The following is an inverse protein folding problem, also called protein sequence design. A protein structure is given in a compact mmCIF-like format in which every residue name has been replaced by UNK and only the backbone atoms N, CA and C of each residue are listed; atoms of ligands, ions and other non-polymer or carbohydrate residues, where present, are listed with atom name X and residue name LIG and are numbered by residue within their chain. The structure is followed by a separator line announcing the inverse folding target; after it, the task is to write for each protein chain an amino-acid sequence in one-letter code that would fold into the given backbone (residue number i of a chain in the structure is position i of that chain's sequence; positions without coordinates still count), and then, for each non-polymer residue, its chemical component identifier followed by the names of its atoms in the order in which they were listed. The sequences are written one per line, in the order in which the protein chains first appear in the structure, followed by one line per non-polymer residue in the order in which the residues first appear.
data_IF_943591597020
#
_entry.id   IF_943591597020
#
_cell.length_a   1.000
_cell.length_b   1.000
_cell.length_c   1.000
_cell.angle_alpha   90.00
_cell.angle_beta   90.00
_cell.angle_gamma   90.00
#
_symmetry.space_group_name_H-M   'P 1'
#
loop_
_entity.id
_entity.type
_entity.pdbx_description
1 polymer ?
#
# COMPACT_ATOMS: atom_id res chain seq x y z
N UNK A 1 -33.36 9.92 -2.86
CA UNK A 1 -32.26 8.39 -2.01
C UNK A 1 -32.56 7.66 -3.30
N UNK A 2 -33.23 8.03 -4.86
CA UNK A 2 -33.58 7.34 -6.12
C UNK A 2 -32.69 7.78 -7.65
N UNK A 3 -31.46 8.31 -6.85
CA UNK A 3 -30.45 8.60 -7.93
C UNK A 3 -29.39 7.23 -8.13
N UNK A 4 -28.68 6.73 -6.63
CA UNK A 4 -28.37 5.49 -6.53
C UNK A 4 -28.46 3.97 -7.30
N UNK A 5 -29.45 4.33 -7.73
CA UNK A 5 -30.19 2.68 -8.36
C UNK A 5 -30.30 2.85 -9.63
N UNK A 6 -30.39 4.25 -10.39
CA UNK A 6 -30.16 4.36 -11.22
C UNK A 6 -28.72 4.10 -12.12
N UNK A 7 -27.94 4.92 -11.49
CA UNK A 7 -26.42 4.87 -12.03
C UNK A 7 -25.74 3.17 -12.24
N UNK A 8 -26.36 2.97 -10.88
CA UNK A 8 -25.70 0.89 -10.74
C UNK A 8 -26.39 0.15 -11.93
N UNK A 9 -27.57 0.68 -12.59
CA UNK A 9 -28.61 -0.01 -13.80
C UNK A 9 -27.80 0.42 -14.93
N UNK A 10 -26.94 1.44 -15.12
CA UNK A 10 -26.46 1.65 -16.92
C UNK A 10 -25.45 1.13 -16.83
N UNK A 11 -24.45 0.87 -15.29
CA UNK A 11 -22.89 0.23 -15.19
C UNK A 11 -23.05 -1.42 -15.50
N UNK A 12 -24.36 -2.36 -14.67
CA UNK A 12 -24.91 -3.20 -15.20
C UNK A 12 -25.28 -3.92 -16.53
N UNK A 13 -25.96 -2.67 -17.30
CA UNK A 13 -26.50 -3.09 -18.98
C UNK A 13 -25.67 -2.93 -19.82
N UNK A 14 -24.58 -2.34 -19.47
CA UNK A 14 -23.29 -2.22 -20.24
C UNK A 14 -22.84 -3.65 -20.14
N UNK A 15 -23.22 -4.75 -19.78
CA UNK A 15 -22.55 -5.84 -19.13
C UNK A 15 -22.87 -6.78 -20.06
N UNK A 16 -24.01 -6.63 -19.89
CA UNK A 16 -25.43 -7.81 -20.44
C UNK A 16 -25.80 -8.12 -21.74
N UNK A 17 -24.45 -7.90 -22.70
CA UNK A 17 -25.07 -8.33 -23.88
C UNK A 17 -25.13 -9.73 -24.36
N UNK A 18 -25.94 -10.40 -24.42
CA UNK A 18 -26.44 -11.71 -24.59
C UNK A 18 -25.93 -12.94 -24.09
N UNK A 19 -27.09 -13.38 -23.15
CA UNK A 19 -27.51 -14.59 -22.31
C UNK A 19 -28.90 -15.11 -22.74
N UNK A 20 -29.38 -16.03 -23.26
CA UNK A 20 -30.65 -16.21 -24.06
C UNK A 20 -31.51 -16.47 -22.39
N UNK A 21 -30.67 -16.39 -21.24
CA UNK A 21 -32.38 -16.45 -20.38
C UNK A 21 -31.64 -14.99 -19.02
N UNK A 22 -32.09 -13.89 -19.59
CA UNK A 22 -32.39 -13.12 -19.14
C UNK A 22 -32.97 -12.82 -17.87
N UNK A 23 -32.08 -13.08 -16.48
CA UNK A 23 -33.05 -12.70 -15.12
C UNK A 23 -33.70 -11.40 -15.07
N UNK A 24 -34.40 -10.94 -14.92
CA UNK A 24 -35.01 -9.52 -14.32
C UNK A 24 -33.77 -8.59 -14.14
N UNK A 25 -34.00 -7.28 -14.58
CA UNK A 25 -32.60 -6.60 -14.14
C UNK A 25 -33.01 -6.55 -12.52
N UNK A 26 -34.16 -6.34 -11.86
CA UNK A 26 -34.16 -6.11 -10.51
C UNK A 26 -33.45 -7.95 -9.72
N UNK A 27 -33.52 -8.83 -10.43
CA UNK A 27 -33.20 -9.87 -9.59
C UNK A 27 -31.06 -9.82 -9.83
N UNK A 28 -30.86 -9.81 -11.27
CA UNK A 28 -29.70 -9.36 -11.10
C UNK A 28 -29.14 -8.44 -10.29
N UNK A 29 -29.44 -6.97 -10.37
CA UNK A 29 -29.10 -6.28 -9.19
C UNK A 29 -29.17 -6.30 -7.52
N UNK A 30 -30.01 -7.37 -7.86
CA UNK A 30 -30.85 -8.12 -5.51
C UNK A 30 -29.14 -8.94 -5.47
N UNK A 31 -28.18 -9.32 -6.53
CA UNK A 31 -27.54 -10.35 -6.71
C UNK A 31 -25.84 -9.83 -6.81
N UNK A 32 -25.59 -8.69 -6.46
CA UNK A 32 -24.26 -7.91 -7.06
C UNK A 32 -24.22 -7.39 -5.49
N UNK A 33 -22.83 -8.08 -5.17
CA UNK A 33 -22.13 -7.86 -4.05
C UNK A 33 -21.40 -6.47 -4.52
N UNK A 34 -21.95 -5.25 -3.39
CA UNK A 34 -21.07 -3.97 -3.40
C UNK A 34 -19.92 -3.76 -2.18
N UNK A 35 -19.52 -3.34 -2.33
CA UNK A 35 -18.45 -2.89 -1.05
C UNK A 35 -17.27 -1.67 -1.52
N UNK A 36 -16.88 -0.87 -1.08
CA UNK A 36 -16.22 -0.01 -1.21
C UNK A 36 -15.71 0.95 0.10
N UNK A 37 -14.84 1.66 0.12
CA UNK A 37 -14.17 2.77 0.66
C UNK A 37 -14.38 4.26 -0.11
N UNK A 38 -14.44 5.52 1.01
CA UNK A 38 -14.66 6.98 0.93
C UNK A 38 -13.47 7.42 1.95
N UNK A 39 -12.30 7.62 1.21
CA UNK A 39 -11.47 8.25 2.26
C UNK A 39 -11.12 9.91 1.91
N UNK A 40 -10.70 10.39 3.36
CA UNK A 40 -10.56 11.98 3.12
C UNK A 40 -9.46 11.99 4.42
N UNK A 41 -8.15 12.96 3.96
CA UNK A 41 -7.40 12.94 4.68
C UNK A 41 -6.92 14.45 3.63
N UNK A 42 -6.87 15.02 5.02
CA UNK A 42 -6.45 16.42 5.45
C UNK A 42 -4.87 16.73 6.11
N UNK A 43 -3.75 17.25 5.65
CA UNK A 43 -2.52 17.16 5.93
C UNK A 43 -2.06 18.71 6.02
N UNK A 44 -1.47 18.59 7.10
CA UNK A 44 -0.93 20.27 7.53
C UNK A 44 0.62 20.01 7.87
N UNK A 45 1.48 21.08 6.94
CA UNK A 45 3.28 20.64 7.64
C UNK A 45 3.65 22.10 7.41
N UNK A 46 4.28 22.46 8.59
CA UNK A 46 5.51 23.80 8.90
C UNK A 46 6.55 23.34 9.04
N UNK A 47 7.49 23.79 7.84
CA UNK A 47 8.51 23.56 7.71
C UNK A 47 9.76 24.63 8.07
N UNK A 48 10.51 24.39 8.74
CA UNK A 48 11.80 25.39 9.36
C UNK A 48 12.80 24.72 8.72
N UNK A 49 13.90 26.15 9.14
CA UNK A 49 15.64 25.29 8.76
C UNK A 49 16.03 25.26 10.14
N UNK A 50 17.27 24.73 10.43
CA UNK A 50 18.10 24.80 11.74
C UNK A 50 18.89 26.51 11.99
N UNK A 51 19.31 26.46 10.42
CA UNK A 51 20.17 27.62 9.99
C UNK A 51 19.63 29.27 9.99
N UNK A 52 20.28 30.05 10.82
CA UNK A 52 19.21 31.23 10.46
C UNK A 52 19.68 32.29 9.31
N UNK A 53 20.34 31.29 7.97
CA UNK A 53 20.69 32.11 6.97
C UNK A 53 19.14 32.17 6.30
N UNK A 54 18.10 33.44 6.29
CA UNK A 54 17.04 33.73 6.17
C UNK A 54 16.67 33.85 4.92
N UNK A 55 17.56 33.42 3.51
CA UNK A 55 17.32 33.29 2.36
C UNK A 55 16.34 32.41 1.33
N UNK A 56 15.90 31.05 2.23
CA UNK A 56 15.62 29.91 2.10
C UNK A 56 13.70 30.24 2.28
N UNK A 57 13.35 29.77 1.31
CA UNK A 57 11.55 29.55 1.89
C UNK A 57 11.71 28.59 2.28
N UNK A 58 11.37 28.03 3.10
CA UNK A 58 10.80 27.00 4.35
C UNK A 58 9.06 27.17 4.22
N UNK A 59 8.71 26.40 3.45
CA UNK A 59 7.11 26.36 2.97
C UNK A 59 6.50 25.74 4.17
N UNK A 60 5.27 26.49 4.15
CA UNK A 60 4.04 25.85 4.70
C UNK A 60 3.52 25.24 3.56
N UNK A 61 2.79 23.87 3.86
CA UNK A 61 1.45 23.42 2.97
C UNK A 61 0.64 22.86 3.68
N UNK A 62 -0.66 22.99 3.15
CA UNK A 62 -1.10 21.41 3.00
C UNK A 62 -2.52 21.75 2.14
N UNK A 63 -2.79 20.15 2.40
CA UNK A 63 -3.38 19.37 1.10
C UNK A 63 -4.76 18.85 1.68
N UNK A 64 -5.70 18.62 1.02
CA UNK A 64 -6.80 18.09 0.98
C UNK A 64 -6.99 16.62 0.09
N UNK A 65 -6.92 15.59 0.85
CA UNK A 65 -6.91 14.58 -0.26
C UNK A 65 -8.43 13.92 -0.06
N UNK A 66 -8.61 13.09 -1.27
CA UNK A 66 -9.88 11.84 -1.55
C UNK A 66 -9.72 11.23 -2.56
N UNK A 67 -9.84 10.52 -2.14
CA UNK A 67 -10.20 8.87 -2.66
C UNK A 67 -11.75 8.28 -2.73
N UNK A 68 -12.16 7.72 -3.67
CA UNK A 68 -13.88 6.50 -3.41
C UNK A 68 -13.46 5.37 -4.48
N UNK A 69 -13.14 4.76 -3.58
CA UNK A 69 -13.35 3.34 -4.63
C UNK A 69 -14.39 2.31 -4.17
N UNK A 70 -15.30 1.94 -5.47
CA UNK A 70 -16.06 0.65 -5.75
C UNK A 70 -16.22 -0.56 -6.09
N UNK A 71 -15.94 -1.30 -5.11
CA UNK A 71 -15.81 -3.21 -5.94
C UNK A 71 -17.37 -3.33 -6.12
N UNK A 72 -17.40 -4.44 -6.75
CA UNK A 72 -18.69 -4.75 -7.63
C UNK A 72 -18.00 -6.57 -7.75
N UNK A 73 -19.31 -7.51 -7.40
CA UNK A 73 -19.16 -8.91 -7.54
C UNK A 73 -19.96 -9.00 -8.20
N UNK A 74 -20.24 -9.88 -9.35
CA UNK A 74 -21.68 -10.38 -9.87
C UNK A 74 -21.17 -12.21 -10.04
N UNK A 75 -21.87 -13.33 -9.30
CA UNK A 75 -21.58 -14.68 -9.72
C UNK A 75 -22.69 -14.85 -11.02
N UNK A 76 -21.78 -15.00 -12.03
CA UNK A 76 -22.24 -15.44 -13.16
C UNK A 76 -22.61 -16.91 -13.55
N UNK A 77 -22.27 -17.77 -12.73
CA UNK A 77 -22.46 -19.21 -12.76
C UNK A 77 -21.89 -19.56 -11.21
N UNK A 78 -21.58 -21.20 -11.23
CA UNK A 78 -21.38 -21.83 -10.15
C UNK A 78 -19.82 -21.84 -10.18
N UNK A 79 -19.21 -21.65 -11.15
CA UNK A 79 -17.90 -21.69 -10.97
C UNK A 79 -17.17 -20.35 -11.54
N UNK A 80 -17.80 -19.37 -12.07
CA UNK A 80 -17.20 -18.20 -12.90
C UNK A 80 -17.94 -16.78 -11.67
N UNK A 81 -17.32 -16.17 -11.66
CA UNK A 81 -17.71 -14.68 -10.62
C UNK A 81 -16.75 -13.24 -11.08
N UNK A 82 -17.43 -12.39 -12.02
CA UNK A 82 -17.12 -11.28 -12.35
C UNK A 82 -16.52 -10.06 -11.23
N UNK A 83 -15.69 -9.26 -11.21
CA UNK A 83 -15.26 -8.43 -10.44
C UNK A 83 -15.11 -7.19 -11.30
N UNK A 84 -15.08 -6.35 -10.58
CA UNK A 84 -14.84 -4.72 -10.82
C UNK A 84 -14.66 -4.30 -10.32
N UNK A 85 -13.61 -2.95 -9.80
CA UNK A 85 -13.46 -2.12 -9.23
C UNK A 85 -13.23 -0.66 -9.82
N UNK A 86 -14.11 0.20 -9.46
CA UNK A 86 -13.79 1.50 -9.53
C UNK A 86 -13.23 2.36 -9.25
N UNK A 87 -12.87 3.06 -9.26
CA UNK A 87 -12.00 4.75 -8.80
C UNK A 87 -12.49 5.99 -9.59
N UNK A 88 -12.38 6.77 -7.97
CA UNK A 88 -12.88 8.20 -8.40
C UNK A 88 -11.50 8.54 -7.47
N UNK A 89 -10.59 9.46 -8.08
CA UNK A 89 -8.95 9.60 -7.87
C UNK A 89 -8.26 9.77 -8.97
N UNK A 90 -6.79 9.40 -8.72
CA UNK A 90 -5.89 9.42 -9.71
C UNK A 90 -5.63 8.59 -10.32
N UNK A 91 -6.13 8.91 -12.08
CA UNK A 91 -6.16 7.53 -13.18
C UNK A 91 -4.46 7.00 -12.95
N UNK A 92 -3.98 7.89 -12.87
CA UNK A 92 -2.25 7.46 -13.23
C UNK A 92 -1.89 6.36 -12.40
N UNK A 93 -1.44 6.39 -10.97
CA UNK A 93 -1.48 5.49 -10.13
C UNK A 93 -2.74 4.80 -8.75
N UNK A 94 -3.92 5.44 -9.72
CA UNK A 94 -4.57 4.95 -8.89
C UNK A 94 -5.08 4.98 -7.47
N UNK A 95 -4.00 6.09 -7.05
CA UNK A 95 -3.88 6.86 -5.57
C UNK A 95 -5.02 8.64 -5.59
N UNK A 96 -4.74 8.83 -4.62
CA UNK A 96 -5.60 10.08 -4.28
C UNK A 96 -5.47 11.40 -5.18
N UNK A 97 -6.57 11.92 -4.95
CA UNK A 97 -6.67 13.40 -5.56
C UNK A 97 -6.32 14.42 -4.66
N UNK A 98 -5.92 15.43 -4.58
CA UNK A 98 -5.67 16.90 -4.18
C UNK A 98 -7.13 17.84 -4.79
N UNK A 99 -8.07 17.85 -3.54
CA UNK A 99 -9.40 18.85 -3.67
C UNK A 99 -9.15 20.16 -3.31
N UNK A 100 -8.97 21.05 -2.89
CA UNK A 100 -8.39 22.44 -2.78
C UNK A 100 -9.44 23.39 -3.46
N UNK A 101 -10.27 24.12 -1.98
CA UNK A 101 -11.70 25.30 -3.21
C UNK A 101 -10.39 26.31 -3.76
N UNK A 102 -8.99 26.75 -3.58
CA UNK A 102 -8.33 27.33 -4.23
C UNK A 102 -8.13 27.44 -6.25
N UNK A 103 -8.16 28.17 -6.77
CA UNK A 103 -8.32 28.72 -8.14
C UNK A 103 -6.68 27.40 -8.69
N UNK A 104 -5.59 27.72 -8.21
CA UNK A 104 -4.63 27.22 -8.54
C UNK A 104 -4.47 25.34 -8.20
N UNK A 105 -5.47 25.44 -7.12
CA UNK A 105 -4.79 24.05 -5.96
C UNK A 105 -5.59 23.06 -6.45
N UNK A 106 -7.22 23.29 -7.32
CA UNK A 106 -8.18 22.34 -6.94
C UNK A 106 -8.02 21.15 -8.18
N UNK A 107 -8.38 19.79 -8.37
CA UNK A 107 -7.87 19.14 -9.51
C UNK A 107 -9.72 18.30 -9.13
N UNK A 108 -9.83 17.95 -10.57
CA UNK A 108 -11.18 16.70 -10.73
C UNK A 108 -10.67 15.53 -10.38
N UNK A 109 -11.61 15.02 -9.74
CA UNK A 109 -11.44 13.39 -9.91
C UNK A 109 -11.44 12.86 -11.41
N UNK A 110 -10.46 11.61 -11.94
CA UNK A 110 -10.50 10.63 -12.85
C UNK A 110 -11.66 9.32 -11.99
N UNK A 111 -12.26 9.50 -12.92
CA UNK A 111 -13.39 7.98 -12.72
C UNK A 111 -13.27 7.56 -13.93
N UNK A 112 -12.23 5.80 -13.49
CA UNK A 112 -11.98 4.72 -14.39
C UNK A 112 -12.14 3.56 -13.51
N UNK A 113 -12.10 2.20 -14.92
CA UNK A 113 -12.15 1.16 -14.10
C UNK A 113 -10.67 0.97 -13.89
N UNK A 114 -10.58 0.26 -12.50
CA UNK A 114 -8.79 0.06 -11.95
C UNK A 114 -8.95 -1.44 -11.94
N UNK A 115 -10.25 -2.77 -12.18
CA UNK A 115 -10.10 -3.92 -11.91
C UNK A 115 -11.44 -4.04 -12.73
N UNK A 116 -11.11 -5.44 -13.96
CA UNK A 116 -11.94 -5.93 -14.47
C UNK A 116 -11.62 -7.06 -15.20
N UNK A 117 -11.91 -8.05 -13.82
CA UNK A 117 -11.74 -9.99 -14.41
C UNK A 117 -12.76 -10.65 -13.56
N UNK A 118 -12.79 -12.34 -14.46
CA UNK A 118 -12.97 -13.32 -13.85
C UNK A 118 -12.49 -13.70 -13.14
N UNK A 119 -13.16 -14.80 -11.87
CA UNK A 119 -12.53 -15.99 -11.08
C UNK A 119 -13.19 -16.92 -11.71
N UNK A 120 -12.51 -18.01 -12.18
CA UNK A 120 -12.76 -19.60 -12.30
C UNK A 120 -12.22 -20.22 -11.00
N UNK A 121 -13.43 -20.77 -10.81
CA UNK A 121 -13.37 -22.05 -9.64
C UNK A 121 -13.57 -23.72 -9.94
N UNK A 122 -13.61 -23.88 -11.46
CA UNK A 122 -14.43 -25.20 -12.05
C UNK A 122 -12.67 -26.20 -11.90
N UNK A 123 -12.01 -25.54 -11.33
CA UNK A 123 -10.57 -26.54 -10.91
C UNK A 123 -10.09 -26.82 -9.82
N UNK A 124 -10.70 -28.07 -8.60
CA UNK A 124 -10.48 -28.44 -7.61
C UNK A 124 -9.24 -27.25 -6.69
N UNK A 125 -9.60 -26.82 -5.47
CA UNK A 125 -8.60 -26.53 -4.70
C UNK A 125 -7.59 -25.24 -5.62
N UNK A 126 -8.25 -24.59 -6.71
CA UNK A 126 -7.25 -23.65 -7.34
C UNK A 126 -8.54 -22.40 -7.86
N UNK A 127 -8.48 -21.23 -7.88
CA UNK A 127 -9.04 -20.07 -8.53
C UNK A 127 -7.65 -19.69 -9.13
N UNK A 128 -8.22 -19.49 -10.36
CA UNK A 128 -8.04 -18.65 -12.13
C UNK A 128 -8.40 -17.78 -12.10
N UNK A 129 -7.99 -16.02 -11.67
CA UNK A 129 -8.38 -14.82 -12.80
C UNK A 129 -7.64 -14.75 -13.49
N UNK A 130 -8.53 -14.07 -14.43
CA UNK A 130 -8.69 -13.80 -15.61
C UNK A 130 -8.88 -11.83 -15.97
N UNK A 131 -7.94 -10.91 -16.35
CA UNK A 131 -8.40 -9.92 -16.89
C UNK A 131 -7.27 -8.51 -16.43
N UNK A 132 -8.15 -7.63 -15.67
CA UNK A 132 -7.28 -5.99 -14.94
C UNK A 132 -7.90 -6.58 -13.60
N UNK A 133 -6.79 -6.83 -12.97
CA UNK A 133 -6.72 -6.92 -11.69
C UNK A 133 -5.55 -6.14 -10.62
N UNK A 134 -5.47 -6.71 -9.27
CA UNK A 134 -4.59 -5.82 -8.89
C UNK A 134 -3.25 -6.74 -8.76
N UNK A 135 -2.03 -6.48 -8.64
CA UNK A 135 -1.18 -7.34 -8.62
C UNK A 135 -0.78 -7.47 -7.11
N UNK A 136 -0.25 -8.66 -6.54
CA UNK A 136 -0.77 -8.55 -4.91
C UNK A 136 0.72 -9.81 -5.29
N UNK A 137 1.70 -9.15 -4.20
CA UNK A 137 3.11 -9.99 -4.37
C UNK A 137 3.85 -8.92 -3.38
N UNK A 138 4.90 -10.03 -2.41
CA UNK A 138 5.88 -8.52 -1.59
C UNK A 138 6.26 -7.20 -1.96
N UNK A 139 6.52 -7.61 -3.19
CA UNK A 139 6.86 -6.25 -4.30
C UNK A 139 5.76 -5.33 -4.69
N UNK A 140 4.76 -5.46 -4.68
CA UNK A 140 3.78 -4.57 -4.83
C UNK A 140 2.53 -4.12 -3.91
N UNK A 141 2.06 -3.19 -3.82
CA UNK A 141 0.66 -2.26 -3.17
C UNK A 141 -0.41 -2.67 -4.16
N UNK A 142 -1.56 -3.77 -4.10
CA UNK A 142 -2.19 -4.09 -4.79
C UNK A 142 -3.78 -3.37 -4.60
N UNK A 143 -3.71 -2.72 -2.90
CA UNK A 143 -5.04 -1.75 -2.89
C UNK A 143 -4.85 -1.07 -1.48
N UNK A 144 -5.33 0.15 -1.61
CA UNK A 144 -5.05 1.41 -0.28
C UNK A 144 -6.45 2.14 -0.25
N UNK A 145 -6.31 2.77 0.87
CA UNK A 145 -7.70 3.47 0.67
C UNK A 145 -7.65 4.92 0.33
N UNK A 146 -5.98 5.30 0.04
CA UNK A 146 -5.74 6.36 -0.37
C UNK A 146 -4.94 6.57 -1.30
N UNK A 147 -3.33 6.12 -1.37
CA UNK A 147 -2.35 5.84 -1.95
C UNK A 147 -2.45 4.93 -2.83
N UNK A 148 -1.32 4.72 -3.70
CA UNK A 148 -1.18 3.91 -4.57
C UNK A 148 -2.07 2.48 -4.90
N UNK A 149 -2.14 1.98 -5.95
CA UNK A 149 -2.59 0.62 -6.36
C UNK A 149 -1.98 0.26 -7.16
N UNK A 150 -1.29 -1.34 -7.21
CA UNK A 150 -0.87 -1.73 -8.32
C UNK A 150 -1.52 -2.89 -9.00
N UNK A 151 -1.72 -2.67 -10.42
CA UNK A 151 -2.89 -3.08 -10.77
C UNK A 151 -2.04 -3.63 -12.54
N UNK A 152 -2.93 -4.58 -12.94
CA UNK A 152 -2.17 -5.71 -14.52
C UNK A 152 -2.88 -6.33 -14.90
N UNK A 153 -2.76 -6.18 -16.25
CA UNK A 153 -4.17 -7.07 -17.09
C UNK A 153 -3.29 -8.06 -17.18
N UNK A 154 -4.11 -9.51 -17.00
CA UNK A 154 -3.26 -10.81 -17.05
C UNK A 154 -3.71 -11.78 -16.85
N UNK A 155 -2.92 -13.01 -16.03
CA UNK A 155 -3.45 -14.02 -15.15
C UNK A 155 -2.98 -14.52 -14.01
N UNK A 156 -3.72 -15.01 -13.15
CA UNK A 156 -3.23 -15.11 -11.71
C UNK A 156 -4.12 -16.51 -11.83
N UNK A 157 -3.22 -17.53 -11.08
CA UNK A 157 -3.61 -18.57 -10.83
C UNK A 157 -3.02 -19.08 -9.50
N UNK A 158 -3.91 -19.14 -7.90
CA UNK A 158 -3.59 -19.66 -6.84
C UNK A 158 -4.11 -21.47 -6.56
N UNK A 159 -3.36 -22.42 -5.81
CA UNK A 159 -3.49 -23.54 -6.05
C UNK A 159 -3.70 -23.70 -4.42
N UNK A 160 -4.27 -24.53 -3.72
CA UNK A 160 -4.64 -25.13 -2.44
C UNK A 160 -3.93 -26.24 -2.50
N UNK A 161 -2.70 -27.10 -1.68
CA UNK A 161 -2.09 -28.19 -1.48
C UNK A 161 -2.40 -28.85 -0.04
N UNK A 162 -3.94 -28.91 0.16
CA UNK A 162 -4.18 -29.22 1.71
C UNK A 162 -3.99 -28.15 2.28
N UNK A 163 -3.92 -27.82 3.69
CA UNK A 163 -4.47 -26.74 4.03
C UNK A 163 -3.58 -25.83 4.82
N UNK A 164 -1.97 -26.19 4.39
CA UNK A 164 -0.79 -25.76 4.70
C UNK A 164 0.16 -25.02 3.61
N UNK A 165 -0.60 -25.63 2.09
CA UNK A 165 0.52 -25.16 1.29
C UNK A 165 -0.57 -24.36 0.26
N UNK A 166 -0.35 -23.46 -0.34
CA UNK A 166 -0.18 -22.71 -0.85
C UNK A 166 0.72 -22.43 -2.20
N UNK A 167 0.41 -22.38 -3.20
CA UNK A 167 1.13 -22.07 -4.59
C UNK A 167 0.84 -20.90 -5.48
N UNK A 168 0.79 -19.76 -5.76
CA UNK A 168 0.30 -18.54 -6.73
C UNK A 168 1.60 -18.53 -7.47
N UNK A 169 0.84 -18.13 -9.12
CA UNK A 169 1.85 -17.81 -10.36
C UNK A 169 0.77 -16.70 -11.07
N UNK A 170 1.66 -15.86 -11.49
CA UNK A 170 1.03 -14.78 -12.28
C UNK A 170 1.90 -14.36 -13.59
N UNK A 171 1.16 -14.14 -14.50
CA UNK A 171 1.54 -13.20 -15.85
C UNK A 171 0.60 -12.29 -15.80
N UNK A 172 1.17 -10.86 -16.13
CA UNK A 172 0.41 -9.98 -16.62
C UNK A 172 1.24 -9.34 -18.06
N UNK A 173 0.90 -9.05 -19.35
CA UNK A 173 1.62 -8.23 -20.43
C UNK A 173 1.41 -6.49 -20.28
N UNK A 174 0.71 -6.41 -19.30
CA UNK A 174 0.93 -4.65 -18.73
C UNK A 174 0.22 -4.68 -17.48
N UNK A 175 1.05 -3.37 -16.80
CA UNK A 175 0.80 -3.13 -15.59
C UNK A 175 0.89 -1.66 -15.46
N UNK A 176 0.43 -0.51 -13.97
CA UNK A 176 0.49 0.42 -14.12
C UNK A 176 1.68 0.46 -13.46
N UNK A 177 2.90 -0.10 -13.17
CA UNK A 177 4.07 0.25 -12.52
C UNK A 177 4.90 1.51 -12.73
N UNK A 178 4.92 2.27 -13.87
CA UNK A 178 5.25 3.50 -14.61
C UNK A 178 4.65 4.39 -13.38
N UNK A 179 4.15 4.92 -13.21
CA UNK A 179 3.22 5.67 -12.04
C UNK A 179 3.71 5.35 -10.28
N UNK A 180 4.54 4.73 -9.84
CA UNK A 180 4.93 4.72 -8.82
C UNK A 180 5.70 6.13 -9.20
N UNK A 181 5.33 6.82 -8.55
CA UNK A 181 6.09 8.46 -8.21
C UNK A 181 7.19 8.53 -7.48
N UNK A 182 8.06 8.72 -8.44
CA UNK A 182 9.55 9.06 -8.29
C UNK A 182 9.52 10.66 -7.49
N UNK A 183 8.22 11.42 -7.68
CA UNK A 183 8.24 12.94 -6.72
C UNK A 183 8.31 12.96 -5.81
N UNK A 184 8.27 11.61 -4.73
CA UNK A 184 8.82 11.70 -3.36
C UNK A 184 9.87 12.22 -3.26
N UNK A 185 10.21 13.43 -2.28
CA UNK A 185 11.26 14.35 -1.98
C UNK A 185 12.02 13.04 -0.46
N UNK A 186 11.05 11.54 -0.10
CA UNK A 186 11.48 11.37 0.78
C UNK A 186 11.34 9.57 0.65
N UNK A 187 12.62 9.21 -0.41
CA UNK A 187 12.47 7.83 -0.58
C UNK A 187 12.26 7.24 -1.89
N UNK A 188 11.73 8.01 -2.59
CA UNK A 188 11.03 7.28 -4.01
C UNK A 188 11.71 6.37 -4.67
N UNK A 189 11.50 5.67 -5.52
CA UNK A 189 11.58 4.85 -6.77
C UNK A 189 12.44 5.57 -7.76
N UNK A 190 13.33 6.34 -7.82
CA UNK A 190 14.31 6.98 -8.70
C UNK A 190 14.90 5.96 -9.74
N UNK A 191 14.93 4.60 -9.04
CA UNK A 191 15.98 3.90 -9.71
C UNK A 191 14.82 2.61 -10.98
N UNK A 192 13.63 2.83 -10.39
CA UNK A 192 12.41 2.38 -11.36
C UNK A 192 12.02 3.06 -12.43
N UNK A 193 12.95 4.00 -13.18
CA UNK A 193 12.46 4.90 -14.34
C UNK A 193 13.22 4.47 -15.56
N UNK A 194 12.11 5.04 -16.22
CA UNK A 194 11.50 4.55 -17.45
C UNK A 194 10.72 3.19 -17.59
N UNK A 195 10.14 2.77 -16.74
CA UNK A 195 8.72 1.52 -16.50
C UNK A 195 7.97 2.21 -17.52
N UNK A 196 7.17 1.93 -18.62
CA UNK A 196 6.05 2.93 -19.20
C UNK A 196 4.25 1.81 -19.00
N UNK A 197 4.65 0.74 -18.08
CA UNK A 197 3.36 -0.18 -17.68
C UNK A 197 3.45 -1.25 -18.66
N UNK A 198 4.66 -1.07 -20.65
CA UNK A 198 4.65 -2.18 -21.86
C UNK A 198 4.97 -3.30 -21.18
N UNK A 199 5.82 -3.17 -20.25
CA UNK A 199 6.76 -4.73 -19.74
C UNK A 199 6.25 -5.92 -18.99
N UNK A 200 6.02 -6.80 -19.43
CA UNK A 200 5.15 -7.82 -19.05
C UNK A 200 6.01 -7.80 -17.63
N UNK A 201 5.37 -8.52 -16.68
CA UNK A 201 5.20 -8.59 -15.16
C UNK A 201 4.92 -10.25 -14.99
N UNK A 202 5.67 -11.31 -14.36
CA UNK A 202 5.70 -12.65 -14.17
C UNK A 202 6.11 -12.78 -12.34
N UNK A 203 5.40 -13.81 -12.16
CA UNK A 203 5.66 -14.26 -10.52
C UNK A 203 4.96 -15.31 -10.12
N UNK A 204 5.97 -16.12 -9.29
CA UNK A 204 5.72 -17.48 -8.64
C UNK A 204 5.79 -17.24 -7.26
N UNK A 205 4.78 -17.26 -5.94
CA UNK A 205 5.12 -17.19 -4.70
C UNK A 205 4.06 -18.50 -4.02
N UNK A 206 5.34 -19.23 -3.30
CA UNK A 206 4.70 -20.57 -2.40
C UNK A 206 4.56 -19.77 -0.68
N UNK A 207 3.47 -20.14 -0.27
CA UNK A 207 3.63 -20.25 0.92
C UNK A 207 3.15 -21.58 1.88
N UNK A 208 3.72 -21.80 2.86
CA UNK A 208 3.60 -22.99 3.85
C UNK A 208 3.07 -21.63 5.09
N UNK A 209 1.84 -22.75 5.84
CA UNK A 209 1.67 -22.35 7.11
C UNK A 209 1.41 -23.33 7.75
N UNK A 210 1.95 -23.34 9.29
CA UNK A 210 2.01 -24.26 10.18
C UNK A 210 2.31 -23.86 11.55
N UNK A 211 1.63 -24.45 12.76
CA UNK A 211 1.70 -24.23 13.68
C UNK A 211 1.16 -22.41 14.11
N UNK A 212 0.94 -21.87 13.70
CA UNK A 212 0.62 -20.25 14.15
C UNK A 212 2.15 -19.87 13.23
N UNK A 213 2.91 -20.31 12.30
CA UNK A 213 3.83 -19.61 11.85
C UNK A 213 3.23 -19.79 10.37
N UNK A 214 3.77 -18.58 9.59
CA UNK A 214 3.32 -18.62 7.70
C UNK A 214 5.07 -18.00 7.36
N UNK A 215 5.68 -19.04 6.51
CA UNK A 215 6.51 -19.10 5.62
C UNK A 215 6.33 -18.17 4.09
N UNK A 216 6.93 -17.71 3.34
CA UNK A 216 6.50 -17.22 1.67
C UNK A 216 7.89 -16.89 1.24
N UNK A 217 7.84 -17.30 -0.27
CA UNK A 217 9.13 -17.26 -1.22
C UNK A 217 8.23 -16.44 -1.96
N UNK A 218 9.08 -15.48 -3.05
CA UNK A 218 8.59 -15.01 -4.15
C UNK A 218 9.65 -14.63 -4.60
N UNK A 219 9.67 -15.19 -6.53
CA UNK A 219 10.03 -14.49 -7.02
C UNK A 219 9.43 -14.03 -8.44
N UNK A 220 9.57 -12.79 -8.70
CA UNK A 220 9.19 -11.85 -9.86
C UNK A 220 10.06 -10.94 -10.79
N UNK A 221 9.87 -11.18 -11.99
CA UNK A 221 10.29 -10.58 -13.24
C UNK A 221 9.65 -9.64 -13.91
N UNK A 222 10.18 -8.41 -14.41
CA UNK A 222 9.41 -7.24 -14.90
C UNK A 222 10.47 -7.26 -16.02
N UNK A 223 9.94 -7.84 -17.16
CA UNK A 223 10.60 -7.75 -18.28
C UNK A 223 11.42 -6.54 -19.03
N UNK A 224 12.70 -7.02 -19.11
CA UNK A 224 13.87 -5.80 -19.39
C UNK A 224 14.02 -4.82 -18.20
N UNK A 225 13.83 -4.81 -17.19
CA UNK A 225 13.62 -4.22 -15.95
C UNK A 225 14.15 -4.07 -14.68
N UNK A 226 13.96 -5.20 -13.89
CA UNK A 226 14.04 -6.20 -12.67
C UNK A 226 13.83 -7.64 -12.88
N UNK A 227 14.96 -8.29 -11.93
CA UNK A 227 14.43 -9.53 -11.21
C UNK A 227 14.11 -9.30 -9.51
N UNK A 228 13.45 -9.81 -8.81
CA UNK A 228 12.91 -9.80 -7.47
C UNK A 228 13.04 -11.03 -6.94
N UNK A 229 13.23 -11.00 -5.41
CA UNK A 229 12.52 -12.32 -4.83
C UNK A 229 12.99 -11.68 -3.47
N UNK A 230 12.22 -12.56 -2.38
CA UNK A 230 11.38 -11.97 -1.18
C UNK A 230 11.37 -13.56 -0.33
N UNK A 231 11.69 -13.57 0.81
CA UNK A 231 11.36 -14.68 1.79
C UNK A 231 11.00 -13.70 3.11
N UNK A 232 9.75 -14.44 3.38
CA UNK A 232 8.95 -13.65 4.44
C UNK A 232 8.64 -14.99 5.74
N UNK A 233 8.85 -14.62 6.66
CA UNK A 233 8.73 -15.68 7.79
C UNK A 233 7.74 -14.52 8.76
N UNK A 234 6.47 -15.12 9.24
CA UNK A 234 5.91 -14.37 10.23
C UNK A 234 5.14 -15.47 11.17
N UNK A 235 5.00 -15.33 12.63
CA UNK A 235 4.09 -15.66 13.60
C UNK A 235 3.14 -15.23 14.23
N UNK A 236 1.97 -16.08 14.64
CA UNK A 236 1.03 -15.69 15.49
C UNK A 236 0.94 -16.60 16.61
N UNK A 237 1.12 -16.14 17.85
CA UNK A 237 1.07 -16.89 19.25
C UNK A 237 0.05 -16.41 19.91
N UNK A 238 -0.20 -16.79 21.14
CA UNK A 238 -0.95 -16.52 22.12
C UNK A 238 -0.73 -17.50 23.21
N UNK A 239 -0.14 -16.59 24.13
CA UNK A 239 0.39 -17.23 25.66
C UNK A 239 -0.58 -16.45 26.83
N UNK A 240 -1.32 -17.10 27.12
CA UNK A 240 -2.26 -16.54 28.41
C UNK A 240 -2.79 -15.18 27.61
N UNK A 241 -2.62 -14.05 27.80
CA UNK A 241 -3.56 -12.77 27.85
C UNK A 241 -2.55 -12.38 26.39
N UNK A 242 -1.48 -12.33 26.04
CA UNK A 242 -0.29 -11.94 26.17
C UNK A 242 -0.31 -12.43 24.33
N UNK A 243 -0.20 -11.82 23.67
CA UNK A 243 -0.26 -12.32 21.57
C UNK A 243 0.90 -11.44 21.21
N UNK A 244 1.56 -12.22 20.65
CA UNK A 244 2.71 -11.99 19.62
C UNK A 244 3.07 -12.12 18.37
N UNK A 245 2.96 -11.35 17.55
CA UNK A 245 2.97 -11.34 15.83
C UNK A 245 4.92 -10.98 15.65
N UNK A 246 5.85 -11.84 15.60
CA UNK A 246 7.21 -11.61 15.03
C UNK A 246 6.89 -11.75 13.60
N UNK A 247 8.08 -11.27 13.04
CA UNK A 247 7.74 -11.58 11.67
C UNK A 247 9.88 -11.29 11.27
N UNK A 248 10.11 -11.90 9.81
CA UNK A 248 11.37 -10.93 9.31
C UNK A 248 11.12 -11.26 7.70
N UNK A 249 11.95 -10.22 7.12
CA UNK A 249 11.52 -10.50 5.68
C UNK A 249 13.09 -10.08 5.44
N UNK A 250 13.65 -10.85 4.12
CA UNK A 250 14.41 -10.25 3.35
C UNK A 250 14.25 -10.47 2.05
N UNK A 251 14.34 -9.37 0.96
CA UNK A 251 14.17 -8.63 -0.21
C UNK A 251 15.28 -8.42 -1.20
N UNK A 252 15.32 -8.51 -2.22
CA UNK A 252 16.40 -7.98 -3.63
C UNK A 252 15.63 -7.95 -4.42
N UNK A 253 16.51 -7.42 -5.24
CA UNK A 253 15.68 -6.49 -6.68
C UNK A 253 17.14 -6.44 -7.27
N UNK A 254 17.42 -6.82 -8.28
CA UNK A 254 18.47 -6.91 -8.87
C UNK A 254 18.18 -5.89 -10.41
N UNK A 255 18.99 -4.93 -10.76
CA UNK A 255 18.56 -3.85 -12.07
C UNK A 255 18.96 -4.12 -12.98
N UNK A 256 18.35 -4.74 -14.20
CA UNK A 256 19.25 -4.87 -15.50
C UNK A 256 19.71 -3.79 -16.25
N UNK A 257 19.38 -2.13 -15.92
CA UNK A 257 20.67 -1.10 -16.32
C UNK A 257 21.70 -1.23 -15.53
N UNK A 258 21.56 -1.65 -14.68
CA UNK A 258 22.81 -1.50 -13.41
C UNK A 258 23.00 -2.76 -13.11
N UNK A 259 24.71 -3.02 -12.29
CA UNK A 259 25.47 -4.21 -12.01
C UNK A 259 24.64 -3.94 -10.40
N UNK A 260 23.61 -3.39 -10.05
CA UNK A 260 23.13 -3.20 -8.42
C UNK A 260 22.00 -4.23 -8.00
N UNK A 261 22.72 -4.87 -7.14
CA UNK A 261 21.49 -5.69 -6.09
C UNK A 261 20.93 -5.21 -5.17
N UNK A 262 20.39 -4.33 -5.31
CA UNK A 262 19.05 -3.81 -4.21
C UNK A 262 18.69 -4.03 -2.84
N UNK A 263 19.17 -4.82 -2.02
CA UNK A 263 18.66 -5.73 -0.74
C UNK A 263 18.01 -4.51 0.59
N UNK A 264 17.10 -5.46 0.90
CA UNK A 264 16.11 -4.85 2.17
C UNK A 264 15.95 -5.74 2.86
N UNK A 265 16.60 -5.76 4.39
CA UNK A 265 16.16 -6.95 5.32
C UNK A 265 15.37 -6.07 6.63
N UNK A 266 14.43 -6.93 7.11
CA UNK A 266 13.70 -6.43 8.34
C UNK A 266 13.27 -7.15 9.14
N UNK A 267 12.59 -7.31 10.51
CA UNK A 267 12.45 -7.88 11.76
C UNK A 267 11.61 -6.87 12.44
N UNK A 268 10.37 -7.54 13.26
CA UNK A 268 9.65 -6.88 14.04
C UNK A 268 9.13 -7.70 15.21
N UNK A 269 8.09 -7.17 15.86
CA UNK A 269 7.54 -7.57 16.48
C UNK A 269 6.33 -6.86 17.28
N UNK A 270 5.09 -7.48 17.03
CA UNK A 270 3.97 -6.89 17.34
C UNK A 270 3.85 -7.70 18.91
N UNK A 271 3.66 -6.80 20.22
CA UNK A 271 2.84 -7.49 20.97
C UNK A 271 1.48 -6.88 21.71
N UNK A 272 0.61 -7.67 22.20
CA UNK A 272 -0.44 -7.16 22.63
C UNK A 272 -1.21 -7.35 24.46
N UNK A 273 -0.93 -7.00 25.01
CA UNK A 273 -1.10 -7.31 27.03
C UNK A 273 -2.72 -6.80 27.03
N UNK A 274 -3.25 -7.23 27.45
CA UNK A 274 -5.18 -6.51 27.74
C UNK A 274 -4.99 -5.43 26.72
N UNK A 275 -5.33 -4.31 27.04
CA UNK A 275 -5.29 -2.73 26.47
C UNK A 275 -4.46 -2.28 26.25
N UNK A 276 -3.20 -2.80 26.28
CA UNK A 276 -1.59 -2.09 25.68
C UNK A 276 -1.14 -3.50 24.37
N UNK A 277 -0.87 -2.08 23.58
CA UNK A 277 0.16 -2.42 22.51
C UNK A 277 1.52 -1.99 22.31
N UNK A 278 2.50 -2.48 21.68
CA UNK A 278 3.62 -2.59 21.70
C UNK A 278 4.13 -2.90 20.37
N UNK A 279 4.94 -1.97 19.55
CA UNK A 279 5.53 -2.67 18.26
C UNK A 279 6.76 -2.23 18.23
N UNK A 280 8.07 -2.91 17.89
CA UNK A 280 9.10 -2.63 17.75
C UNK A 280 9.96 -3.36 16.18
N UNK A 281 10.61 -2.53 15.54
CA UNK A 281 10.92 -3.43 13.82
C UNK A 281 12.24 -2.42 13.89
N UNK A 282 13.27 -3.14 13.18
CA UNK A 282 14.30 -2.92 13.01
C UNK A 282 14.72 -3.54 11.16
N UNK A 283 15.28 -2.43 10.24
CA UNK A 283 15.60 -2.83 9.13
C UNK A 283 16.97 -2.40 8.51
N UNK A 284 17.49 -2.88 7.18
CA UNK A 284 18.41 -2.33 6.99
C UNK A 284 18.63 -2.63 5.52
N UNK A 285 19.14 -1.64 4.61
CA UNK A 285 19.06 -1.81 3.28
C UNK A 285 21.12 -1.84 3.17
N UNK A 286 21.23 -2.46 1.60
CA UNK A 286 23.25 -2.21 1.00
C UNK A 286 23.05 -0.86 0.96
N UNK A 287 24.66 -0.92 0.46
CA UNK A 287 25.36 0.28 -0.21
C UNK A 287 24.97 0.51 -1.64
N UNK A 288 24.51 -0.31 -2.38
CA UNK A 288 23.59 -0.86 -3.45
C UNK A 288 22.59 0.43 -4.02
N UNK A 289 21.67 -0.21 -2.81
CA UNK A 289 19.96 0.73 -3.46
C UNK A 289 19.23 -0.18 -2.03
N UNK A 290 18.15 0.81 -1.73
CA UNK A 290 17.09 0.17 -0.96
C UNK A 290 16.08 -0.49 -1.57
N UNK A 291 15.42 -0.02 -2.40
CA UNK A 291 14.31 0.00 -3.61
C UNK A 291 14.42 -1.75 -3.90
N UNK A 292 12.99 -2.15 -2.90
CA UNK A 292 13.21 -3.61 -3.42
C UNK A 292 11.61 -3.99 -3.72
N UNK A 293 11.20 -3.15 -4.31
CA UNK A 293 9.84 -3.14 -4.80
C UNK A 293 9.44 -2.52 -5.83
N UNK A 294 8.04 -2.11 -6.50
CA UNK A 294 7.19 -1.13 -6.78
C UNK A 294 6.47 -0.15 -6.53
N UNK A 295 6.84 -0.12 -5.13
CA UNK A 295 5.88 0.77 -4.01
C UNK A 295 6.74 0.78 -2.20
N UNK A 296 7.16 1.74 -1.57
CA UNK A 296 7.73 1.46 -0.78
C UNK A 296 6.49 0.96 0.40
N UNK A 297 5.52 1.34 0.49
CA UNK A 297 4.61 0.54 1.18
C UNK A 297 4.11 -1.06 1.05
N UNK A 298 5.25 -1.60 0.00
CA UNK A 298 5.08 -3.12 -0.03
C UNK A 298 5.74 -3.73 0.93
N UNK A 299 5.36 -5.08 0.71
CA UNK A 299 5.71 -6.34 2.10
C UNK A 299 7.42 -5.77 1.80
N UNK A 300 7.87 -5.96 0.89
CA UNK A 300 9.63 -5.95 0.48
C UNK A 300 9.98 -4.59 1.34
N UNK A 301 9.54 -3.38 1.05
CA UNK A 301 9.91 -2.46 1.76
C UNK A 301 9.76 -2.30 3.24
N UNK A 302 10.02 -1.08 3.74
CA UNK A 302 9.84 -0.47 5.09
C UNK A 302 9.04 0.57 5.31
N UNK A 303 7.91 0.87 5.38
CA UNK A 303 7.71 2.41 5.72
C UNK A 303 6.65 1.77 6.68
N UNK A 304 6.78 1.81 7.72
CA UNK A 304 5.61 1.55 8.91
C UNK A 304 4.73 2.58 9.77
N UNK A 305 5.86 3.72 9.58
CA UNK A 305 5.48 4.95 10.10
C UNK A 305 4.85 5.82 9.37
N UNK A 306 4.96 6.71 9.89
CA UNK A 306 4.41 8.38 8.59
C UNK A 306 4.97 8.75 7.66
N UNK A 307 6.39 9.20 8.14
CA UNK A 307 7.43 10.27 6.93
C UNK A 307 8.41 9.55 6.79
N UNK A 308 9.01 8.49 7.96
CA UNK A 308 10.59 8.23 7.88
C UNK A 308 9.82 6.71 6.91
N UNK A 309 10.69 6.53 5.53
CA UNK A 309 10.96 5.05 5.42
C UNK A 309 11.89 4.79 5.03
N UNK A 310 12.74 3.33 4.92
CA UNK A 310 13.85 2.81 4.56
C UNK A 310 13.92 2.31 3.07
N UNK A 311 12.41 2.35 2.52
CA UNK A 311 12.15 1.84 1.25
C UNK A 311 13.03 2.95 -0.24
N UNK A 312 13.67 2.47 -0.75
CA UNK A 312 14.70 3.29 -1.41
C UNK A 312 15.97 4.13 -1.21
N UNK A 313 16.03 3.77 0.19
CA UNK A 313 17.56 5.08 0.72
C UNK A 313 18.93 3.12 0.80
N UNK A 314 19.93 4.02 0.20
CA UNK A 314 20.96 2.74 0.13
C UNK A 314 21.50 3.41 1.10
N UNK A 315 22.85 2.28 1.73
CA UNK A 315 23.31 2.25 2.89
C UNK A 315 22.86 2.90 4.42
N UNK A 316 22.07 2.29 4.51
CA UNK A 316 20.99 2.57 5.86
C UNK A 316 20.38 1.59 6.49
N UNK A 317 20.21 1.78 7.79
CA UNK A 317 19.63 1.28 8.52
C UNK A 317 17.58 2.20 9.73
N UNK A 318 17.28 1.58 9.34
CA UNK A 318 16.25 1.70 10.66
C UNK A 318 15.34 1.62 11.65
N UNK A 319 14.89 1.80 12.85
CA UNK A 319 13.88 1.33 13.85
C UNK A 319 13.03 2.49 13.49
N UNK A 320 11.75 1.43 14.36
CA UNK A 320 10.40 1.83 14.27
C UNK A 320 9.84 1.24 15.66
N UNK A 321 9.61 1.96 15.97
CA UNK A 321 8.85 1.50 17.59
C UNK A 321 7.51 2.78 18.00
N UNK A 322 6.23 1.42 18.14
CA UNK A 322 5.11 2.29 18.50
C UNK A 322 4.84 1.43 19.96
N UNK A 323 4.11 2.47 21.17
CA UNK A 323 3.66 2.16 22.00
C UNK A 323 1.89 2.73 22.10
N UNK A 324 0.53 1.50 22.81
CA UNK A 324 -0.52 1.89 22.27
C UNK A 324 -1.43 1.44 23.57
N UNK A 325 -2.15 2.15 23.59
CA UNK A 325 -3.51 1.69 24.34
C UNK A 325 -4.67 1.92 24.25
N UNK A 326 -5.06 0.50 24.32
CA UNK A 326 -7.09 0.99 23.69
C UNK A 326 -7.87 1.83 25.40
N UNK A 327 -7.89 3.15 24.64
CA UNK A 327 -8.79 3.53 25.86
C UNK A 327 -9.67 3.55 26.65
N UNK A 328 -10.58 3.08 25.33
CA UNK A 328 -12.09 2.60 25.03
C UNK A 328 -12.58 1.81 24.30
N UNK A 329 -13.33 0.76 23.93
CA UNK A 329 -13.97 0.11 23.21
C UNK A 329 -13.61 0.72 21.66
N UNK A 330 -13.62 2.03 21.65
CA UNK A 330 -13.62 2.89 20.44
C UNK A 330 -12.47 3.74 19.87
N UNK A 331 -11.59 4.04 21.46
CA UNK A 331 -10.68 4.67 20.97
C UNK A 331 -9.17 4.33 21.80
N UNK A 332 -8.21 4.21 20.58
CA UNK A 332 -6.80 4.15 20.47
C UNK A 332 -5.69 5.19 20.94
N UNK A 333 -5.11 4.98 21.41
CA UNK A 333 -4.11 6.18 21.54
C UNK A 333 -2.61 6.04 21.26
N UNK A 334 -1.54 6.17 20.63
CA UNK A 334 0.01 5.63 20.62
C UNK A 334 0.99 6.79 20.03
N UNK A 335 1.81 6.09 21.24
CA UNK A 335 3.01 7.06 20.92
C UNK A 335 4.29 6.26 19.82
N UNK A 336 4.74 6.99 19.05
CA UNK A 336 5.28 6.42 17.70
C UNK A 336 6.40 7.23 17.60
N UNK A 337 7.53 6.53 16.75
CA UNK A 337 9.22 7.12 17.12
C UNK A 337 9.50 5.79 15.62
N UNK A 338 9.81 6.76 14.78
CA UNK A 338 10.99 6.32 13.71
C UNK A 338 12.19 7.10 13.59
N UNK A 339 13.26 6.23 13.31
CA UNK A 339 14.63 6.90 12.65
C UNK A 339 15.48 6.02 11.47
N UNK A 340 15.73 7.15 10.65
CA UNK A 340 16.86 6.22 9.60
C UNK A 340 18.56 6.58 9.84
N UNK A 341 19.44 6.06 10.28
CA UNK A 341 20.56 6.18 10.29
C UNK A 341 21.49 6.05 8.95
N UNK A 342 21.91 7.29 8.50
CA UNK A 342 22.59 6.91 6.93
C UNK A 342 23.45 6.80 6.92
N UNK A 343 24.46 5.49 6.29
CA UNK A 343 25.61 5.14 6.37
C UNK A 343 26.44 5.95 5.09
N UNK A 344 27.74 6.22 5.47
CA UNK A 344 28.81 6.95 4.63
C UNK A 344 28.24 6.83 2.79
N UNK A 345 27.68 6.13 2.73
CA UNK A 345 27.71 5.72 1.04
C UNK A 345 25.74 6.22 0.36
N UNK A 346 25.35 6.29 1.50
CA UNK A 346 23.72 6.99 1.86
C UNK A 346 23.58 7.64 0.60
N UNK A 347 22.63 7.25 0.02
CA UNK A 347 21.29 8.56 -0.84
C UNK A 347 20.51 9.42 -0.48
N UNK A 348 20.81 9.23 0.95
CA UNK A 348 20.14 10.01 1.76
C UNK A 348 20.66 10.70 3.25
N UNK A 349 19.96 11.58 4.30
CA UNK A 349 20.56 11.70 5.21
C UNK A 349 19.98 11.32 6.33
N UNK A 350 20.38 11.40 7.59
CA UNK A 350 19.97 10.96 8.84
C UNK A 350 18.18 11.58 9.17
N UNK A 351 17.09 10.91 9.38
CA UNK A 351 15.90 11.36 9.62
C UNK A 351 15.44 10.48 10.85
N UNK A 352 14.76 11.40 11.47
CA UNK A 352 13.42 11.31 12.47
C UNK A 352 12.08 11.73 12.79
N UNK A 353 11.30 10.68 12.97
CA UNK A 353 10.11 11.41 13.53
C UNK A 353 9.43 11.04 15.17
N UNK A 354 8.97 11.41 15.50
CA UNK A 354 8.18 11.47 16.76
C UNK A 354 6.73 11.82 16.78
N UNK A 355 5.34 11.06 16.53
CA UNK A 355 4.25 11.70 16.59
C UNK A 355 3.13 10.99 17.37
N UNK A 356 2.36 11.78 18.20
CA UNK A 356 1.15 11.05 19.01
C UNK A 356 -0.07 10.86 17.94
N UNK A 357 -0.90 9.89 18.35
CA UNK A 357 -2.13 9.63 17.25
C UNK A 357 -3.00 8.99 18.21
N UNK A 358 -4.41 9.67 17.91
CA UNK A 358 -5.73 9.14 18.52
C UNK A 358 -6.51 8.34 17.00
N UNK A 359 -6.85 7.51 17.17
CA UNK A 359 -8.12 6.52 16.18
C UNK A 359 -9.33 6.67 16.98
N UNK A 360 -10.48 6.69 16.32
CA UNK A 360 -11.51 6.41 16.81
C UNK A 360 -12.34 5.88 15.81
N UNK A 361 -12.86 4.72 16.01
CA UNK A 361 -13.92 4.14 15.43
C UNK A 361 -15.43 4.89 15.97
N UNK A 362 -15.65 5.43 14.83
CA UNK A 362 -16.60 6.31 14.99
C UNK A 362 -17.81 5.07 15.28
N UNK A 363 -17.87 3.76 14.26
CA UNK A 363 -18.85 3.23 14.18
C UNK A 363 -18.48 1.86 13.06
N UNK A 364 -18.87 0.47 13.21
CA UNK A 364 -18.55 -0.40 12.28
C UNK A 364 -17.90 0.27 11.02
N UNK A 365 -18.54 0.88 10.26
CA UNK A 365 -17.61 1.42 9.16
C UNK A 365 -17.44 2.77 8.75
N UNK A 366 -17.07 3.51 10.16
CA UNK A 366 -16.52 4.81 9.62
C UNK A 366 -15.36 4.99 10.98
N UNK A 367 -14.00 5.29 10.34
CA UNK A 367 -13.34 5.39 11.37
C UNK A 367 -12.39 7.25 11.02
N UNK A 368 -11.94 7.08 12.18
CA UNK A 368 -11.07 8.90 12.03
C UNK A 368 -9.53 8.62 12.70
N UNK A 369 -8.95 9.06 12.25
CA UNK A 369 -7.83 9.63 13.44
C UNK A 369 -7.34 10.75 12.72
N UNK A 370 -6.24 10.84 14.53
CA UNK A 370 -5.72 12.51 14.22
C UNK A 370 -4.17 12.41 14.45
N UNK A 371 -3.65 12.94 14.24
CA UNK A 371 -1.66 12.57 14.25
C UNK A 371 -1.49 14.01 14.57
N UNK A 372 -0.47 14.26 15.01
CA UNK A 372 0.78 15.60 15.44
C UNK A 372 2.06 15.26 16.10
N UNK A 373 2.90 15.89 15.14
CA UNK A 373 4.07 15.23 15.64
C UNK A 373 5.25 16.29 15.16
N UNK A 374 6.82 15.86 14.82
CA UNK A 374 7.90 16.02 14.48
C UNK A 374 8.54 15.44 13.26
N UNK A 375 8.94 15.79 12.45
CA UNK A 375 9.60 14.84 11.65
C UNK A 375 11.20 16.06 11.23
N UNK A 376 12.35 15.23 11.39
CA UNK A 376 13.67 16.42 10.66
C UNK A 376 14.61 15.06 10.10
N UNK A 377 15.07 16.30 9.20
CA UNK A 377 16.25 15.19 8.43
C UNK A 377 17.18 16.62 8.69
N UNK A 378 18.21 15.91 8.60
CA UNK A 378 19.77 16.48 9.25
C UNK A 378 20.40 16.76 7.83
N UNK A 379 21.41 17.95 7.94
CA UNK A 379 21.74 18.34 6.49
C UNK A 379 21.17 18.66 5.47
N UNK A 380 19.61 18.41 5.66
CA UNK A 380 18.83 18.64 4.17
C UNK A 380 19.26 19.38 2.93
N UNK A 381 19.52 20.86 3.53
CA UNK A 381 19.77 21.95 3.00
C UNK A 381 21.50 22.22 2.75
N UNK A 382 22.03 21.31 3.37
CA UNK A 382 23.60 21.02 3.62
C UNK A 382 24.43 20.98 4.73
N UNK A 383 25.45 20.92 5.09
CA UNK A 383 26.61 20.83 5.83
C UNK A 383 25.63 21.96 7.22
N UNK A 384 25.23 20.96 8.33
CA UNK A 384 24.57 22.29 9.42
C UNK A 384 23.47 22.69 9.13
N UNK A 385 22.80 22.63 8.31
CA UNK A 385 21.61 23.27 8.07
C UNK A 385 20.15 22.08 7.69
N UNK A 386 19.53 21.95 8.94
CA UNK A 386 18.45 20.31 8.87
C UNK A 386 17.32 21.04 8.58
N UNK A 387 16.54 20.16 7.86
CA UNK A 387 14.96 20.47 8.04
C UNK A 387 14.26 19.94 9.23
N UNK A 388 13.70 20.57 9.63
CA UNK A 388 12.51 20.71 10.82
C UNK A 388 11.34 20.80 10.55
N UNK A 389 10.21 20.32 10.77
CA UNK A 389 8.91 19.77 10.24
C UNK A 389 7.95 19.38 11.66
N UNK A 390 7.37 20.66 11.65
CA UNK A 390 5.98 20.61 12.68
C UNK A 390 4.87 19.48 11.80
N UNK A 391 3.69 18.32 12.15
CA UNK A 391 3.38 17.70 10.68
C UNK A 391 2.18 17.21 11.37
N UNK A 392 0.86 17.93 10.92
CA UNK A 392 -0.26 17.37 10.98
C UNK A 392 -0.74 16.90 10.29
N UNK A 393 -2.20 15.59 11.00
CA UNK A 393 -2.91 15.34 9.64
C UNK A 393 -4.36 14.30 10.47
N UNK A 394 -5.03 14.72 9.66
CA UNK A 394 -6.70 14.02 10.32
C UNK A 394 -7.22 13.44 8.63
N UNK A 395 -7.64 12.08 9.11
CA UNK A 395 -8.15 10.96 8.43
C UNK A 395 -9.44 10.50 9.01
N UNK A 396 -10.26 10.60 7.74
CA UNK A 396 -11.59 9.82 7.83
C UNK A 396 -11.90 8.97 6.70
N UNK A 397 -12.22 8.22 7.47
CA UNK A 397 -12.36 6.81 5.87
C UNK A 397 -13.57 6.25 6.70
N UNK A 398 -14.62 6.03 5.14
CA UNK A 398 -16.06 4.89 5.53
C UNK A 398 -15.96 3.98 4.48
N UNK A 399 -16.22 2.80 4.97
CA UNK A 399 -15.99 1.37 4.32
C UNK A 399 -17.22 0.44 4.73
N UNK A 400 -18.23 0.16 3.39
CA UNK A 400 -18.82 -0.53 3.41
C UNK A 400 -19.15 -1.72 2.93
#
# INVERSE_FOLDING_TARGET
MKITKLSLATIIALGSISFANAQNLEDAIKNVEVSGTVAYRYNDYEESTSSANANRSVGSYSSNNYKAAINLGVKVNDDVKFNSRIIAGNQDNAGEKVLNTQTEGDENFDVFLSEANFDYTGVQNTVITLGKQGVTTPFTLSRDALGNEATGTGLVATTHMGDMVSLTGGYFNQTNFDNNDSSSTTGGDSQLINVDGSESFAYITGTVAYAGMTLDATYGELQDRFDAYSVGIKGDFTIDELILAPYARYSSLDLDSTDDDNTLWKTGIQANLGIFGAYIAYGQTNEEGGTVGTDASSDSGMDDHWRVTLSGISDASAIYATVDTQVTDTVNVSLNYSGIDAGSKSNSEDQSEVYAQVAYKMSKNLSTYARLGQFEVDNYYGANDDLESTIGRLHVQYSF
#
